data_IF_453852661142
#
_entry.id   IF_453852661142
#
_cell.length_a   1.000
_cell.length_b   1.000
_cell.length_c   1.000
_cell.angle_alpha   90.00
_cell.angle_beta   90.00
_cell.angle_gamma   90.00
#
_symmetry.space_group_name_H-M   'P 1'
#
loop_
_entity.id
_entity.type
_entity.pdbx_description
1 polymer ?
#
# COMPACT_ATOMS: atom_id res chain seq x y z
N UNK A 1 10.53 -62.89 9.24
CA UNK A 1 10.21 -62.47 8.00
C UNK A 1 9.82 -60.96 9.00
N UNK A 2 10.54 -59.71 8.71
CA UNK A 2 10.20 -58.93 9.28
C UNK A 2 9.64 -57.69 7.64
N UNK A 3 8.44 -57.33 8.10
CA UNK A 3 8.21 -56.91 6.95
C UNK A 3 8.08 -55.46 7.05
N UNK A 4 8.86 -54.32 6.43
CA UNK A 4 9.48 -52.84 6.27
C UNK A 4 8.46 -52.30 5.60
N UNK A 5 7.94 -51.39 6.26
CA UNK A 5 6.80 -50.30 5.81
C UNK A 5 7.18 -49.20 5.37
N UNK A 6 6.93 -49.10 4.24
CA UNK A 6 7.62 -47.89 3.87
C UNK A 6 6.43 -46.61 3.62
N UNK A 7 6.68 -46.06 4.47
CA UNK A 7 6.05 -44.42 5.08
C UNK A 7 6.31 -43.64 3.46
N UNK A 8 5.51 -43.41 2.56
CA UNK A 8 5.35 -42.54 1.62
C UNK A 8 4.68 -41.62 2.21
N UNK A 9 5.63 -40.57 2.25
CA UNK A 9 5.42 -38.96 3.15
C UNK A 9 4.85 -38.24 1.51
N UNK A 10 3.91 -38.13 1.26
CA UNK A 10 3.34 -37.10 0.19
C UNK A 10 3.59 -35.55 0.70
N UNK A 11 4.55 -35.54 0.33
CA UNK A 11 4.60 -33.85 0.05
C UNK A 11 3.57 -32.81 -0.78
N UNK A 12 2.89 -32.28 0.05
CA UNK A 12 1.98 -31.83 -0.49
C UNK A 12 2.36 -30.34 -0.98
N UNK A 13 2.18 -30.21 -2.42
CA UNK A 13 2.83 -28.86 -2.73
C UNK A 13 2.12 -27.99 -2.11
N UNK A 14 3.00 -26.81 -1.64
CA UNK A 14 1.73 -25.45 -1.76
C UNK A 14 1.61 -25.14 -2.98
N UNK A 15 0.71 -24.77 -3.46
CA UNK A 15 0.23 -24.21 -4.45
C UNK A 15 0.28 -23.04 -4.39
N UNK A 16 1.18 -22.07 -5.06
CA UNK A 16 1.50 -20.69 -4.41
C UNK A 16 0.20 -20.09 -5.16
N UNK A 17 0.09 -19.19 -4.19
CA UNK A 17 -1.58 -18.36 -4.56
C UNK A 17 -0.99 -17.29 -5.74
N UNK A 18 -2.17 -17.27 -6.66
CA UNK A 18 -2.04 -16.52 -7.95
C UNK A 18 -1.34 -15.13 -7.27
N UNK A 19 -0.50 -14.05 -8.09
CA UNK A 19 -0.56 -12.78 -7.52
C UNK A 19 -1.33 -11.84 -7.81
N UNK A 20 -1.18 -11.06 -6.61
CA UNK A 20 -2.48 -10.26 -6.49
C UNK A 20 -2.51 -9.08 -8.20
N UNK A 21 -3.69 -9.06 -8.80
CA UNK A 21 -3.85 -8.22 -10.21
C UNK A 21 -4.78 -7.50 -9.93
N UNK A 22 -5.20 -6.61 -10.84
CA UNK A 22 -6.53 -5.29 -10.38
C UNK A 22 -7.92 -6.61 -11.60
N UNK A 23 -8.95 -6.29 -10.39
CA UNK A 23 -10.04 -7.15 -10.83
C UNK A 23 -10.47 -7.18 -12.23
N UNK A 24 -10.32 -6.34 -12.87
CA UNK A 24 -10.89 -5.70 -14.17
C UNK A 24 -12.48 -5.70 -14.24
N UNK A 25 -12.67 -5.44 -13.14
CA UNK A 25 -14.47 -4.99 -12.63
C UNK A 25 -15.04 -3.87 -13.05
N UNK A 26 -15.57 -3.54 -13.54
CA UNK A 26 -15.84 -2.07 -13.66
C UNK A 26 -16.64 -1.45 -12.46
N UNK A 27 -15.78 -0.59 -11.97
CA UNK A 27 -16.46 0.09 -10.64
C UNK A 27 -17.39 1.11 -10.81
N UNK A 28 -18.18 1.19 -10.13
CA UNK A 28 -19.20 2.05 -9.49
C UNK A 28 -19.05 2.81 -8.22
N UNK A 29 -19.02 3.62 -8.87
CA UNK A 29 -18.27 4.88 -7.82
C UNK A 29 -19.60 5.42 -6.96
N UNK A 30 -21.07 5.64 -7.50
CA UNK A 30 -21.78 5.83 -6.67
C UNK A 30 -21.98 4.37 -5.11
N UNK A 31 -21.91 3.44 -5.99
CA UNK A 31 -22.21 1.91 -5.10
C UNK A 31 -20.71 2.41 -4.22
N UNK A 32 -19.91 2.71 -4.67
CA UNK A 32 -18.09 2.85 -3.54
C UNK A 32 -18.78 3.79 -2.87
N UNK A 33 -18.99 5.31 -3.06
CA UNK A 33 -19.59 5.99 -2.10
C UNK A 33 -20.35 5.69 -1.13
N UNK A 34 -21.62 4.56 -0.78
CA UNK A 34 -21.79 4.18 0.10
C UNK A 34 -20.87 3.39 1.04
N UNK A 35 -20.69 2.33 0.01
CA UNK A 35 -19.62 1.63 0.66
C UNK A 35 -18.53 2.10 1.79
N UNK A 36 -18.21 3.15 1.10
CA UNK A 36 -16.86 3.74 1.54
C UNK A 36 -17.07 4.59 2.54
N UNK A 37 -18.50 4.73 3.02
CA UNK A 37 -18.65 5.79 4.21
C UNK A 37 -18.21 5.66 5.19
N UNK A 38 -17.90 4.08 5.63
CA UNK A 38 -17.04 3.64 7.42
C UNK A 38 -15.46 3.96 6.66
N UNK A 39 -15.25 3.56 5.86
CA UNK A 39 -13.88 4.15 5.47
C UNK A 39 -13.37 5.74 5.96
N UNK A 40 -13.99 6.63 5.39
CA UNK A 40 -13.94 7.55 6.09
C UNK A 40 -13.49 8.15 6.88
N UNK A 41 -14.32 7.63 8.09
CA UNK A 41 -13.97 7.38 9.92
C UNK A 41 -12.69 7.57 10.19
N UNK A 42 -11.35 7.30 9.42
CA UNK A 42 -9.94 7.02 9.20
C UNK A 42 -9.34 7.84 8.03
N UNK A 43 -9.72 7.36 6.75
CA UNK A 43 -9.18 7.81 5.72
C UNK A 43 -9.69 9.03 5.17
N UNK A 44 -10.63 9.95 6.31
CA UNK A 44 -11.38 10.84 5.83
C UNK A 44 -10.56 11.90 6.81
N UNK A 45 -10.29 11.62 7.84
CA UNK A 45 -9.93 12.54 8.44
C UNK A 45 -8.34 12.97 8.83
N UNK A 46 -7.96 13.85 8.26
CA UNK A 46 -6.29 15.13 7.92
C UNK A 46 -5.60 14.55 9.32
N UNK A 47 -4.40 13.81 9.08
CA UNK A 47 -3.82 13.62 10.33
C UNK A 47 -3.84 12.37 11.04
N UNK A 48 -5.08 11.88 11.21
CA UNK A 48 -5.30 10.46 11.70
C UNK A 48 -4.11 9.44 11.64
N UNK A 49 -4.13 8.78 12.81
CA UNK A 49 -3.00 7.72 13.23
C UNK A 49 -3.70 6.61 13.78
N UNK A 50 -2.84 5.76 13.58
CA UNK A 50 -2.79 4.56 14.18
C UNK A 50 -2.53 4.52 15.57
N UNK A 51 -3.31 3.39 16.59
CA UNK A 51 -3.05 3.64 17.77
C UNK A 51 -1.35 2.82 18.50
N UNK A 52 -1.42 1.86 17.76
CA UNK A 52 -0.36 0.43 17.61
C UNK A 52 0.23 -0.18 16.51
N UNK A 53 1.30 -0.19 15.88
CA UNK A 53 2.00 0.87 15.67
C UNK A 53 1.63 2.03 15.74
N UNK A 54 2.49 3.51 16.14
CA UNK A 54 1.70 4.86 15.90
C UNK A 54 2.15 4.93 14.52
N UNK A 55 1.37 5.04 13.57
CA UNK A 55 1.78 6.21 12.25
C UNK A 55 0.49 6.66 11.85
N UNK A 56 0.38 7.09 10.92
CA UNK A 56 -0.29 8.01 10.00
C UNK A 56 -1.48 7.02 9.36
N UNK A 57 -3.27 6.77 9.50
CA UNK A 57 -3.71 6.37 8.79
C UNK A 57 -3.54 7.10 6.66
N UNK A 58 -2.87 5.94 5.64
CA UNK A 58 -2.90 6.40 4.66
C UNK A 58 -3.92 7.35 4.06
N UNK A 59 -3.27 8.53 3.01
CA UNK A 59 -4.03 9.16 2.30
C UNK A 59 -4.47 8.17 1.15
N UNK A 60 -5.96 8.48 0.41
CA UNK A 60 -6.02 7.51 -0.58
C UNK A 60 -6.77 8.76 -1.75
N UNK A 61 -6.98 9.66 -1.78
CA UNK A 61 -7.04 11.09 -2.87
C UNK A 61 -5.80 10.97 -3.39
N UNK A 62 -6.19 10.70 -5.09
CA UNK A 62 -4.94 10.65 -6.02
C UNK A 62 -4.45 9.42 -6.44
N UNK A 63 -5.05 8.46 -5.49
CA UNK A 63 -4.29 7.02 -5.98
C UNK A 63 -5.11 6.49 -6.48
N UNK A 64 -4.40 5.33 -7.68
CA UNK A 64 -5.03 5.23 -9.05
C UNK A 64 -5.90 3.50 -7.98
N UNK A 65 -7.40 3.54 -8.82
CA UNK A 65 -8.25 2.19 -9.00
C UNK A 65 -7.31 0.72 -8.86
N UNK A 66 -6.26 0.57 -9.62
CA UNK A 66 -6.38 -0.65 -9.73
C UNK A 66 -5.06 -0.89 -8.53
N UNK A 67 -4.52 0.29 -8.19
CA UNK A 67 -3.36 0.12 -6.94
C UNK A 67 -4.25 -0.62 -5.43
N UNK A 68 -5.39 0.26 -5.08
CA UNK A 68 -6.68 0.70 -4.68
C UNK A 68 -7.09 -0.98 -4.29
N UNK A 69 -7.45 -1.59 -5.75
CA UNK A 69 -8.45 -3.20 -5.49
C UNK A 69 -6.98 -4.00 -5.52
N UNK A 70 -5.58 -3.89 -5.38
CA UNK A 70 -4.64 -4.47 -4.89
C UNK A 70 -4.38 -5.00 -3.95
N UNK A 71 -4.61 -3.28 -3.02
CA UNK A 71 -4.37 -3.13 -1.88
C UNK A 71 -5.57 -4.03 -1.00
N UNK A 72 -6.84 -4.01 -0.99
CA UNK A 72 -7.71 -4.10 -0.50
C UNK A 72 -7.47 -6.14 -0.80
N UNK A 73 -7.37 -6.48 -1.97
CA UNK A 73 -7.32 -7.81 -2.20
C UNK A 73 -5.80 -8.28 -1.50
N UNK A 74 -4.89 -7.54 -1.14
CA UNK A 74 -3.65 -7.78 -0.32
C UNK A 74 -3.97 -8.12 1.64
N UNK A 75 -5.08 -7.23 1.40
CA UNK A 75 -5.27 -7.33 3.31
C UNK A 75 -6.26 -8.52 2.94
N UNK A 76 -7.40 -8.46 2.52
CA UNK A 76 -8.50 -10.25 2.24
C UNK A 76 -7.25 -11.30 2.49
N UNK A 77 -6.80 -11.45 1.47
CA UNK A 77 -5.58 -12.45 1.58
C UNK A 77 -4.69 -12.45 2.87
N UNK A 78 -4.24 -11.61 3.43
CA UNK A 78 -3.41 -11.28 4.26
C UNK A 78 -1.99 -11.45 4.08
N UNK A 79 -1.49 -11.02 2.67
CA UNK A 79 -0.32 -10.33 2.09
C UNK A 79 0.17 -9.22 2.68
N UNK A 80 -0.52 -8.78 2.79
CA UNK A 80 -0.60 -7.09 3.09
C UNK A 80 -1.19 -7.17 4.72
N UNK A 81 -0.18 -7.16 5.91
CA UNK A 81 -0.96 -7.20 7.51
C UNK A 81 -1.32 -5.57 8.20
N UNK A 82 -2.40 -5.59 8.41
CA UNK A 82 -2.66 -5.07 9.24
C UNK A 82 -4.36 -5.14 9.71
N UNK A 83 -4.29 -5.49 11.68
CA UNK A 83 -5.70 -5.61 11.88
C UNK A 83 -6.77 -5.46 11.27
N UNK A 84 -7.64 -3.94 11.21
CA UNK A 84 -7.93 -3.47 11.27
C UNK A 84 -8.86 -3.46 9.37
N UNK A 85 -7.24 -3.52 8.88
CA UNK A 85 -7.77 -3.06 7.17
C UNK A 85 -7.85 -4.73 6.97
N UNK A 86 -7.84 -5.71 7.37
CA UNK A 86 -7.78 -7.26 6.84
C UNK A 86 -9.73 -7.42 7.45
N UNK A 87 -9.85 -6.79 8.88
CA UNK A 87 -11.07 -6.98 9.24
C UNK A 87 -11.85 -6.71 8.47
N UNK A 88 -12.35 -5.12 7.78
CA UNK A 88 -12.51 -4.75 6.59
C UNK A 88 -12.53 -5.07 5.40
N UNK A 89 -11.52 -5.34 4.79
CA UNK A 89 -11.55 -6.34 3.53
C UNK A 89 -12.36 -7.70 3.67
N UNK A 90 -11.87 -8.68 4.38
CA UNK A 90 -12.50 -9.81 4.73
C UNK A 90 -13.81 -10.25 4.79
N UNK A 91 -14.91 -8.68 4.44
CA UNK A 91 -15.98 -8.82 3.84
C UNK A 91 -16.64 -8.29 2.84
N UNK A 92 -15.50 -7.76 1.73
CA UNK A 92 -16.18 -7.33 0.75
C UNK A 92 -15.71 -8.33 -0.24
N UNK A 93 -16.76 -8.25 -1.48
CA UNK A 93 -17.06 -9.54 -2.89
C UNK A 93 -15.81 -8.46 -3.53
N UNK A 94 -15.75 -9.39 -4.63
CA UNK A 94 -14.93 -8.23 -5.37
C UNK A 94 -15.24 -7.14 -6.17
N UNK A 95 -16.45 -7.03 -6.60
CA UNK A 95 -16.88 -6.10 -7.08
C UNK A 95 -17.53 -4.92 -5.96
N UNK A 96 -17.40 -5.29 -5.07
CA UNK A 96 -17.19 -4.17 -3.41
C UNK A 96 -15.50 -3.29 -3.58
N UNK A 97 -14.83 -3.99 -3.75
CA UNK A 97 -13.58 -3.77 -3.78
C UNK A 97 -13.34 -3.15 -4.85
N UNK A 98 -13.71 -3.24 -6.48
CA UNK A 98 -13.72 -2.83 -7.99
C UNK A 98 -14.58 -0.99 -7.23
N UNK A 99 -15.47 -0.97 -7.10
CA UNK A 99 -16.67 0.07 -6.42
C UNK A 99 -15.83 1.22 -5.36
N UNK A 100 -15.07 0.40 -4.43
CA UNK A 100 -14.22 1.13 -3.50
C UNK A 100 -13.32 1.51 -3.96
N UNK A 101 -12.53 0.95 -5.17
CA UNK A 101 -11.05 1.45 -5.36
C UNK A 101 -11.45 2.55 -6.39
N UNK A 102 -12.94 2.68 -7.66
CA UNK A 102 -13.65 3.24 -8.32
C UNK A 102 -13.53 4.85 -7.86
N UNK A 103 -14.12 4.95 -6.25
CA UNK A 103 -14.57 5.49 -5.39
C UNK A 103 -13.52 6.47 -5.05
N UNK A 104 -12.79 6.40 -4.48
CA UNK A 104 -11.17 6.60 -3.70
C UNK A 104 -10.30 7.23 -4.79
N UNK A 105 -10.33 6.38 -5.89
CA UNK A 105 -9.64 6.95 -7.19
C UNK A 105 -10.57 8.25 -7.88
N UNK A 106 -11.51 8.42 -8.16
CA UNK A 106 -12.75 9.53 -8.13
C UNK A 106 -12.45 11.21 -7.22
N UNK A 107 -11.79 11.08 -6.46
CA UNK A 107 -11.31 12.10 -5.31
C UNK A 107 -10.29 12.94 -6.33
N UNK A 108 -10.49 14.18 -7.21
CA UNK A 108 -9.96 14.99 -7.92
C UNK A 108 -9.46 16.27 -6.68
N UNK A 109 -8.62 16.20 -6.03
CA UNK A 109 -8.31 17.41 -4.35
C UNK A 109 -6.88 17.85 -5.32
N UNK A 110 -6.41 19.17 -5.09
CA UNK A 110 -5.26 19.75 -4.85
C UNK A 110 -4.48 19.11 -4.35
N UNK A 111 -3.21 18.81 -5.42
CA UNK A 111 -1.80 17.78 -4.78
C UNK A 111 -1.58 18.27 -3.24
N UNK A 112 -1.47 17.65 -2.68
CA UNK A 112 -1.13 17.78 -0.98
C UNK A 112 0.79 17.31 -0.89
N UNK A 113 1.23 17.63 0.28
CA UNK A 113 2.22 16.58 0.79
C UNK A 113 2.01 15.90 2.02
N UNK A 114 2.95 15.35 2.21
CA UNK A 114 2.29 14.01 3.65
C UNK A 114 3.17 15.04 5.05
N UNK A 115 2.42 14.71 5.79
CA UNK A 115 2.58 15.26 7.38
C UNK A 115 4.08 13.88 7.97
N UNK A 116 5.06 15.21 8.46
CA UNK A 116 5.99 14.18 8.76
C UNK A 116 7.04 15.14 9.22
N UNK A 117 8.09 15.12 10.55
CA UNK A 117 9.37 15.31 10.71
C UNK A 117 10.75 15.23 9.10
N UNK A 118 10.28 16.31 8.40
CA UNK A 118 11.41 16.09 7.30
C UNK A 118 12.67 17.25 7.61
N UNK A 119 13.69 17.15 7.29
CA UNK A 119 14.64 18.58 7.06
C UNK A 119 14.50 18.49 5.28
N UNK A 120 15.37 19.18 5.14
CA UNK A 120 15.60 19.54 3.36
C UNK A 120 16.92 18.62 3.13
N UNK A 121 18.25 18.40 4.25
CA UNK A 121 18.92 17.53 3.77
C UNK A 121 18.62 15.91 3.81
N UNK A 122 17.55 15.61 4.57
CA UNK A 122 17.32 14.29 4.84
C UNK A 122 16.12 13.94 3.36
N UNK A 123 15.41 14.92 2.81
CA UNK A 123 14.73 15.49 1.22
C UNK A 123 15.75 14.64 0.24
N UNK A 124 16.91 16.09 0.39
CA UNK A 124 17.87 15.41 -0.51
C UNK A 124 18.55 14.26 -0.82
N UNK A 125 18.92 13.46 0.60
CA UNK A 125 19.40 12.17 0.88
C UNK A 125 18.67 11.01 -0.30
N UNK A 126 17.68 11.20 0.43
CA UNK A 126 16.07 10.65 0.01
C UNK A 126 16.30 10.67 -1.53
N UNK A 127 16.16 11.72 -2.19
CA UNK A 127 16.15 11.99 -3.70
C UNK A 127 17.37 11.10 -4.30
N UNK A 128 18.49 11.19 -3.87
CA UNK A 128 19.55 10.51 -4.60
C UNK A 128 19.52 9.24 -4.42
N UNK A 129 18.80 8.47 -3.59
CA UNK A 129 18.70 6.71 -3.23
C UNK A 129 17.22 6.64 -4.02
N UNK A 130 16.31 7.70 -4.76
CA UNK A 130 15.19 7.39 -5.37
C UNK A 130 15.22 6.81 -6.90
N UNK A 131 16.13 7.08 -7.16
CA UNK A 131 16.49 6.32 -8.01
C UNK A 131 16.35 4.94 -9.08
N UNK A 132 16.15 4.15 -8.01
CA UNK A 132 15.92 2.42 -8.52
C UNK A 132 14.20 2.80 -8.49
N UNK A 133 13.59 3.22 -7.90
CA UNK A 133 12.45 3.36 -7.30
C UNK A 133 11.69 3.99 -8.39
N UNK A 134 12.32 4.94 -9.56
CA UNK A 134 11.90 5.69 -10.45
C UNK A 134 10.82 5.21 -11.56
N UNK A 135 11.84 4.25 -12.26
CA UNK A 135 10.83 3.14 -12.95
C UNK A 135 9.34 3.10 -12.99
N UNK A 136 9.33 2.32 -11.54
CA UNK A 136 7.88 2.18 -11.07
C UNK A 136 7.11 3.51 -10.56
N UNK A 137 7.52 3.93 -9.73
CA UNK A 137 6.93 4.92 -8.71
C UNK A 137 6.68 6.62 -9.34
N UNK A 138 7.48 6.46 -10.74
CA UNK A 138 8.13 7.62 -11.16
C UNK A 138 8.60 8.86 -9.96
N UNK A 139 10.02 9.52 -11.17
CA UNK A 139 11.13 10.36 -10.31
C UNK A 139 10.25 11.05 -9.55
N UNK A 140 9.15 11.91 -9.26
CA UNK A 140 8.70 12.41 -7.94
C UNK A 140 7.65 11.71 -7.37
N UNK A 141 7.83 10.34 -7.41
CA UNK A 141 7.18 9.30 -6.98
C UNK A 141 5.36 9.22 -7.51
N UNK A 142 4.87 10.19 -8.68
CA UNK A 142 3.43 9.59 -9.33
C UNK A 142 3.99 8.73 -9.97
N UNK A 143 2.94 7.67 -9.91
CA UNK A 143 3.19 6.42 -10.76
C UNK A 143 2.79 6.27 -12.44
N UNK A 144 3.66 6.06 -13.07
CA UNK A 144 3.14 6.18 -14.51
C UNK A 144 2.83 4.94 -15.40
N UNK A 145 1.61 4.16 -14.65
CA UNK A 145 1.05 2.93 -14.52
C UNK A 145 0.27 2.57 -13.15
N UNK A 146 -0.96 2.19 -13.45
CA UNK A 146 -2.07 2.13 -12.42
C UNK A 146 -1.62 1.44 -11.52
N UNK A 147 -1.33 0.29 -11.85
CA UNK A 147 -1.00 -0.83 -10.70
C UNK A 147 0.11 -0.69 -10.35
N UNK A 148 0.66 0.46 -10.14
CA UNK A 148 1.85 0.77 -9.01
C UNK A 148 1.59 2.19 -8.33
N UNK A 149 1.76 1.92 -6.92
CA UNK A 149 1.39 3.30 -6.23
C UNK A 149 2.13 4.26 -6.47
N UNK A 150 1.54 5.43 -6.67
CA UNK A 150 1.77 6.90 -6.47
C UNK A 150 2.72 6.95 -5.13
N UNK A 151 3.64 7.23 -4.34
CA UNK A 151 4.14 8.13 -3.29
C UNK A 151 4.09 9.46 -2.98
N UNK A 152 3.99 9.86 -3.64
CA UNK A 152 4.11 11.58 -3.62
C UNK A 152 2.87 12.08 -2.68
N UNK A 153 3.61 12.85 -1.81
CA UNK A 153 2.61 13.73 -0.76
C UNK A 153 2.28 12.67 0.34
N UNK A 154 2.42 11.36 0.16
CA UNK A 154 1.93 10.33 1.46
C UNK A 154 2.93 10.60 2.68
N UNK A 155 1.96 10.45 3.93
CA UNK A 155 2.29 10.65 5.20
C UNK A 155 3.99 9.87 5.45
N UNK A 156 5.13 10.43 5.84
CA UNK A 156 6.62 9.96 6.46
C UNK A 156 5.97 8.85 6.70
N UNK A 157 5.24 8.45 8.09
CA UNK A 157 4.94 7.66 9.11
C UNK A 157 4.68 6.20 8.32
N UNK A 158 3.77 6.70 7.57
CA UNK A 158 2.97 5.22 6.64
C UNK A 158 4.08 5.11 5.56
N UNK A 159 4.84 5.75 4.90
CA UNK A 159 5.82 5.37 4.05
C UNK A 159 6.78 4.56 4.12
N UNK A 160 7.39 5.32 5.92
CA UNK A 160 8.50 4.62 6.53
C UNK A 160 8.12 2.93 6.91
N UNK A 161 6.69 3.16 7.63
CA UNK A 161 6.17 1.76 8.06
C UNK A 161 5.94 0.67 6.75
N UNK A 162 5.33 1.09 6.11
CA UNK A 162 5.30 0.03 4.38
C UNK A 162 6.87 -0.64 4.03
N UNK A 163 7.50 0.44 4.37
CA UNK A 163 8.89 -0.22 3.87
C UNK A 163 9.43 -1.03 4.78
N UNK A 164 9.07 -0.88 5.89
CA UNK A 164 9.87 -1.83 6.92
C UNK A 164 8.66 -2.97 6.93
N UNK A 165 8.02 -3.04 6.45
CA UNK A 165 6.51 -4.09 6.32
C UNK A 165 7.05 -5.00 5.08
N UNK A 166 7.83 -4.18 4.03
CA UNK A 166 8.62 -5.32 3.12
C UNK A 166 9.83 -6.11 3.65
N UNK A 167 10.92 -5.15 4.60
CA UNK A 167 11.87 -5.47 4.58
C UNK A 167 11.51 -6.62 5.99
N UNK A 168 10.28 -6.50 6.48
CA UNK A 168 10.43 -7.66 7.58
C UNK A 168 9.31 -8.75 6.86
N UNK A 169 9.10 -8.89 5.64
CA UNK A 169 8.44 -9.81 5.29
C UNK A 169 6.66 -9.58 5.78
N UNK A 170 6.23 -8.92 6.50
CA UNK A 170 4.82 -8.39 6.90
C UNK A 170 3.99 -8.14 5.59
N UNK A 171 4.61 -7.30 4.84
CA UNK A 171 3.95 -7.03 3.98
C UNK A 171 4.47 -8.44 2.46
N UNK A 172 3.90 -8.92 1.93
CA UNK A 172 4.77 -9.69 0.50
C UNK A 172 4.21 -8.98 -0.37
N UNK A 173 5.63 -8.88 -1.52
CA UNK A 173 5.91 -8.29 -2.62
C UNK A 173 6.52 -9.08 -3.50
N UNK A 174 6.89 -9.49 -4.63
CA UNK A 174 8.03 -10.36 -5.00
C UNK A 174 9.08 -9.43 -5.95
N UNK A 175 8.91 -7.87 -6.22
CA UNK A 175 9.55 -6.85 -6.63
C UNK A 175 10.14 -6.07 -5.39
N UNK A 176 9.09 -5.49 -4.49
CA UNK A 176 9.02 -4.75 -2.87
C UNK A 176 10.05 -5.18 -2.35
N UNK A 177 10.11 -6.65 -1.55
CA UNK A 177 10.84 -6.96 -1.03
C UNK A 177 12.55 -7.47 -0.67
N UNK A 178 12.82 -7.65 -2.17
CA UNK A 178 14.10 -7.83 -2.71
C UNK A 178 14.29 -6.40 -2.33
N UNK A 179 13.98 -5.29 -3.18
CA UNK A 179 14.34 -4.24 -3.28
C UNK A 179 14.81 -3.51 -1.94
N UNK A 180 13.98 -3.98 -1.11
CA UNK A 180 14.11 -3.02 0.07
C UNK A 180 15.04 -3.74 1.22
N UNK A 181 15.04 -5.04 1.35
CA UNK A 181 15.65 -5.85 2.03
C UNK A 181 17.06 -5.41 2.16
N UNK A 182 18.17 -4.74 1.28
CA UNK A 182 18.70 -4.23 1.67
C UNK A 182 19.56 -3.14 1.93
N UNK A 183 18.74 -1.83 2.35
CA UNK A 183 17.84 -1.01 2.35
C UNK A 183 17.80 -0.74 4.10
N UNK A 184 18.96 0.40 4.91
CA UNK A 184 18.89 0.22 6.35
C UNK A 184 18.12 1.16 6.54
N UNK A 185 18.18 1.50 8.29
CA UNK A 185 16.91 2.19 8.42
C UNK A 185 16.69 4.02 8.13
N UNK A 186 18.12 4.48 8.07
CA UNK A 186 18.19 5.56 7.49
C UNK A 186 17.62 6.03 5.98
N UNK A 187 18.49 4.80 5.60
CA UNK A 187 18.01 4.77 3.54
C UNK A 187 16.08 4.96 3.77
N UNK A 188 15.63 4.28 4.60
CA UNK A 188 14.33 4.06 4.51
C UNK A 188 13.04 5.22 5.09
N UNK A 189 14.20 6.04 5.71
CA UNK A 189 13.17 7.40 6.56
C UNK A 189 13.80 8.71 5.35
N UNK A 190 14.85 8.54 4.96
CA UNK A 190 15.20 9.84 3.58
C UNK A 190 14.58 9.19 2.14
N UNK A 191 14.03 7.90 2.02
CA UNK A 191 12.95 7.81 0.82
C UNK A 191 11.78 8.45 1.59
N UNK A 192 11.19 8.09 2.54
CA UNK A 192 9.65 8.34 2.85
C UNK A 192 9.98 9.88 3.15
N UNK A 193 10.90 10.34 3.57
CA UNK A 193 10.83 12.43 3.90
C UNK A 193 10.77 12.73 2.28
N UNK A 194 11.47 12.24 1.31
CA UNK A 194 11.61 12.36 0.10
C UNK A 194 10.01 12.37 -0.47
N UNK A 195 9.51 11.40 -0.82
CA UNK A 195 8.33 11.41 -1.59
C UNK A 195 7.32 11.85 -0.69
N UNK A 196 7.17 11.33 0.55
CA UNK A 196 6.57 12.91 1.53
C UNK A 196 6.03 13.98 1.19
N UNK A 197 7.30 14.98 0.70
CA UNK A 197 7.49 16.41 0.10
C UNK A 197 6.82 16.49 -1.50
N UNK A 198 7.00 15.46 -1.80
CA UNK A 198 6.19 15.74 -3.25
C UNK A 198 5.20 15.87 -3.29
N UNK A 199 4.61 17.14 -4.23
CA UNK A 199 3.07 17.11 -4.40
C UNK A 199 2.09 15.88 -4.82
N UNK A 200 1.52 15.24 -4.31
CA UNK A 200 0.60 14.53 -4.86
C UNK A 200 -0.48 14.09 -4.21
N UNK A 201 -0.72 12.65 -3.51
CA UNK A 201 -1.71 12.26 -2.65
C UNK A 201 -2.41 13.16 -1.92
N UNK A 202 -3.09 13.47 -1.62
CA UNK A 202 -3.83 14.23 -0.49
C UNK A 202 -5.10 14.12 0.46
N UNK A 203 -5.64 14.41 1.08
CA UNK A 203 -6.70 13.87 1.98
C UNK A 203 -8.16 13.76 1.41
N UNK A 204 -8.95 13.11 1.45
CA UNK A 204 -10.28 13.44 1.55
C UNK A 204 -11.33 14.21 1.84
N UNK A 205 -11.46 15.31 1.26
CA UNK A 205 -12.27 16.28 2.93
C UNK A 205 -13.50 16.14 2.21
N UNK A 206 -14.50 15.80 3.28
CA UNK A 206 -15.81 15.57 3.23
C UNK A 206 -16.57 16.85 3.30
#
# INVERSE_FOLDING_TARGET
>A
VLAVALLVVSRAGSAQEPPLVPLELGGDTARGAILGFTCLGCHGIEGYKNAAPVYHVPKLGGQSADYLEVALQGYRRGTRRHATMQAQAATLADQDIADLAAYFASFDGAAGTGIGRSSAATAAAGQQKSAACAACHGAAGIAPAPQWPSLAGQHVSYLRHSLEQYRSGARVDALMGPMIGALDDAALEELAVYYAKQPGLHSIEQ
#
